data_IF_365367102311
#
_entry.id   IF_365367102311
#
_cell.length_a   1.000
_cell.length_b   1.000
_cell.length_c   1.000
_cell.angle_alpha   90.00
_cell.angle_beta   90.00
_cell.angle_gamma   90.00
#
_symmetry.space_group_name_H-M   'P 1'
#
loop_
_entity.id
_entity.type
_entity.pdbx_description
1 polymer ?
#
# COMPACT_ATOMS: atom_id res chain seq x y z
N UNK A 1 -9.37 2.37 -9.55
CA UNK A 1 -8.84 1.44 -10.33
C UNK A 1 -9.43 0.20 -10.19
N UNK A 2 -9.65 -0.14 -11.51
CA UNK A 2 -10.15 -1.44 -11.41
C UNK A 2 -9.30 -2.93 -10.95
N UNK A 3 -7.98 -2.70 -11.28
CA UNK A 3 -6.75 -3.34 -10.93
C UNK A 3 -6.98 -3.97 -9.55
N UNK A 4 -6.82 -3.51 -8.85
CA UNK A 4 -6.41 -4.04 -7.17
C UNK A 4 -7.20 -5.20 -6.59
N UNK A 5 -8.79 -4.19 -6.73
CA UNK A 5 -9.76 -5.89 -6.59
C UNK A 5 -9.89 -6.93 -7.00
N UNK A 6 -9.10 -6.97 -8.96
CA UNK A 6 -9.20 -7.67 -9.41
C UNK A 6 -7.86 -8.58 -9.29
N UNK A 7 -6.77 -8.18 -9.20
CA UNK A 7 -5.08 -8.75 -8.32
C UNK A 7 -5.56 -9.06 -7.12
N UNK A 8 -6.43 -8.39 -5.58
CA UNK A 8 -6.58 -9.59 -5.03
C UNK A 8 -7.61 -10.77 -4.47
N UNK A 9 -8.50 -10.91 -5.80
CA UNK A 9 -9.21 -11.44 -6.28
C UNK A 9 -8.26 -13.21 -6.73
N UNK A 10 -7.55 -12.93 -7.49
CA UNK A 10 -6.36 -13.78 -8.28
C UNK A 10 -5.44 -13.99 -7.03
N UNK A 11 -5.06 -12.68 -6.15
CA UNK A 11 -3.87 -13.19 -5.26
C UNK A 11 -4.88 -14.41 -4.25
N UNK A 12 -6.23 -14.56 -3.85
CA UNK A 12 -7.15 -15.34 -2.79
C UNK A 12 -7.39 -16.53 -3.31
N UNK A 13 -7.81 -16.75 -4.72
CA UNK A 13 -7.43 -17.68 -5.55
C UNK A 13 -6.43 -18.81 -5.90
N UNK A 14 -4.82 -18.08 -5.48
CA UNK A 14 -3.96 -18.48 -5.48
C UNK A 14 -3.28 -18.85 -4.41
N UNK A 15 -3.18 -18.35 -3.37
CA UNK A 15 -2.66 -18.31 -2.18
C UNK A 15 -3.23 -18.83 -0.43
N UNK A 16 -2.50 -19.78 -0.25
CA UNK A 16 -3.55 -19.73 0.99
C UNK A 16 -4.17 -18.77 2.01
N UNK A 17 -4.97 -18.56 3.11
CA UNK A 17 -5.53 -17.79 3.90
C UNK A 17 -3.81 -17.63 5.01
N UNK A 18 -3.33 -18.31 5.27
CA UNK A 18 -2.13 -17.95 6.29
C UNK A 18 -0.98 -17.55 5.80
N UNK A 19 -0.87 -17.03 3.94
CA UNK A 19 0.16 -16.68 3.35
C UNK A 19 -0.13 -15.65 2.75
N UNK A 20 -1.59 -14.92 2.79
CA UNK A 20 -2.32 -13.99 2.41
C UNK A 20 -1.80 -12.38 2.70
N UNK A 21 -1.20 -12.41 4.42
CA UNK A 21 -0.48 -11.13 4.19
C UNK A 21 0.87 -11.03 3.74
N UNK A 22 1.54 -11.79 3.23
CA UNK A 22 2.64 -12.12 2.43
C UNK A 22 2.21 -11.90 1.37
N UNK A 23 1.24 -12.37 0.36
CA UNK A 23 1.06 -11.94 -0.90
C UNK A 23 0.30 -11.03 -1.22
N UNK A 24 -0.46 -10.11 -0.33
CA UNK A 24 -0.77 -8.62 -0.45
C UNK A 24 0.17 -8.00 -0.07
N UNK A 25 0.92 -8.09 0.61
CA UNK A 25 2.21 -6.89 0.82
C UNK A 25 3.03 -7.47 -0.24
N UNK A 26 3.61 -8.43 -1.23
CA UNK A 26 4.46 -8.51 -1.98
C UNK A 26 3.85 -7.99 -3.17
N UNK A 27 2.42 -7.92 -3.68
CA UNK A 27 1.84 -7.11 -4.62
C UNK A 27 1.64 -5.63 -4.01
N UNK A 28 1.60 -5.03 -3.43
CA UNK A 28 1.55 -3.50 -2.64
C UNK A 28 2.98 -3.35 -2.75
N UNK A 29 4.38 -4.25 -3.48
CA UNK A 29 5.99 -3.45 -3.43
C UNK A 29 5.75 -2.70 -4.34
N UNK A 30 4.74 -3.10 -5.31
CA UNK A 30 4.53 -1.80 -6.69
C UNK A 30 4.83 -0.58 -6.44
N UNK A 31 3.81 0.28 -4.82
CA UNK A 31 3.64 1.21 -4.81
C UNK A 31 4.65 2.08 -4.68
N UNK A 32 5.51 1.60 -3.46
CA UNK A 32 6.63 1.84 -3.51
C UNK A 32 8.05 2.31 -4.16
N UNK A 33 7.87 1.42 -5.04
CA UNK A 33 8.43 1.07 -6.66
C UNK A 33 8.24 2.80 -7.32
N UNK A 34 7.17 2.55 -7.19
CA UNK A 34 6.67 3.19 -8.86
C UNK A 34 6.78 4.77 -7.64
N UNK A 35 6.48 5.27 -6.66
CA UNK A 35 6.34 6.91 -6.21
C UNK A 35 7.79 6.76 -6.18
N UNK A 36 8.79 5.22 -5.51
CA UNK A 36 10.65 5.98 -5.11
C UNK A 36 11.33 6.16 -6.74
N UNK A 37 10.62 5.73 -8.07
CA UNK A 37 11.73 5.40 -8.99
C UNK A 37 11.11 7.09 -9.69
N UNK A 38 9.80 7.35 -9.59
CA UNK A 38 9.28 8.62 -10.13
C UNK A 38 10.04 10.04 -9.34
N UNK A 39 10.08 10.23 -8.07
CA UNK A 39 10.27 10.76 -7.54
C UNK A 39 12.07 10.95 -7.47
N UNK A 40 13.01 9.80 -7.77
CA UNK A 40 14.33 9.59 -8.31
C UNK A 40 14.37 9.99 -9.75
N UNK A 41 13.51 9.98 -10.52
CA UNK A 41 13.81 10.84 -11.83
C UNK A 41 13.37 12.03 -11.93
N UNK A 42 12.44 12.17 -11.24
CA UNK A 42 11.97 13.90 -10.90
C UNK A 42 13.70 14.69 -10.38
N UNK A 43 14.01 13.90 -8.97
CA UNK A 43 15.35 14.52 -8.67
C UNK A 43 16.49 14.68 -9.41
N UNK A 44 16.81 14.21 -10.04
CA UNK A 44 18.13 13.41 -10.82
C UNK A 44 18.10 13.96 -12.42
N UNK A 45 16.67 14.20 -13.14
CA UNK A 45 16.50 15.08 -14.09
C UNK A 45 15.71 15.76 -14.40
N UNK A 46 14.94 16.60 -13.24
CA UNK A 46 14.07 17.40 -13.37
C UNK A 46 14.33 18.76 -13.55
N UNK A 47 15.89 18.79 -13.22
CA UNK A 47 16.86 20.50 -13.62
C UNK A 47 17.28 20.23 -14.99
N UNK A 48 17.30 19.32 -15.27
CA UNK A 48 18.30 18.77 -16.86
C UNK A 48 17.54 19.23 -17.67
N UNK A 49 16.19 18.14 -17.68
CA UNK A 49 15.06 17.78 -18.66
C UNK A 49 14.08 18.63 -18.84
N UNK A 50 13.40 19.33 -17.57
CA UNK A 50 12.47 20.05 -16.95
C UNK A 50 11.22 19.31 -16.72
N UNK A 51 10.11 19.43 -15.64
CA UNK A 51 8.93 18.06 -15.45
C UNK A 51 8.67 17.70 -16.33
N UNK A 52 8.10 18.05 -17.44
CA UNK A 52 7.60 17.70 -18.96
C UNK A 52 8.10 16.58 -19.48
N UNK A 53 9.63 16.49 -19.77
CA UNK A 53 9.91 15.15 -20.18
C UNK A 53 10.17 14.22 -19.23
N UNK A 54 10.45 14.52 -17.88
CA UNK A 54 10.92 13.25 -16.52
C UNK A 54 8.91 12.73 -16.72
N UNK A 55 8.07 13.44 -17.37
CA UNK A 55 6.46 13.22 -17.08
C UNK A 55 6.20 12.28 -18.73
N UNK A 56 7.33 12.80 -19.88
CA UNK A 56 7.00 11.69 -20.89
C UNK A 56 8.09 10.70 -20.67
N UNK A 57 8.66 10.25 -19.91
CA UNK A 57 9.90 9.56 -20.00
C UNK A 57 9.17 8.32 -19.06
N UNK A 58 8.49 8.96 -17.99
CA UNK A 58 7.67 8.12 -16.78
C UNK A 58 6.28 7.02 -17.59
N UNK A 59 5.80 7.98 -18.55
CA UNK A 59 4.53 7.55 -19.77
C UNK A 59 5.04 6.26 -20.84
N UNK A 60 6.30 6.64 -21.11
CA UNK A 60 7.07 5.82 -21.48
C UNK A 60 7.52 4.22 -21.41
N UNK A 61 7.79 4.84 -19.78
CA UNK A 61 8.04 3.36 -18.91
C UNK A 61 7.01 2.56 -18.80
N UNK A 62 6.00 3.19 -18.54
CA UNK A 62 4.74 2.75 -17.92
C UNK A 62 3.89 2.23 -19.53
N UNK A 63 4.25 2.90 -20.86
CA UNK A 63 3.52 1.95 -21.60
C UNK A 63 4.39 0.26 -22.18
N UNK A 64 5.71 0.89 -21.87
CA UNK A 64 6.78 -0.29 -22.29
C UNK A 64 5.79 -1.74 -21.18
N UNK A 65 5.94 -1.20 -19.89
CA UNK A 65 5.00 -2.20 -18.92
C UNK A 65 3.96 -2.57 -19.64
N UNK A 66 3.09 -1.86 -19.79
CA UNK A 66 2.09 -2.17 -20.35
C UNK A 66 1.60 -3.21 -21.64
N UNK A 67 2.81 -3.16 -22.39
CA UNK A 67 2.77 -4.27 -23.39
C UNK A 67 3.48 -5.37 -23.23
N UNK A 68 4.57 -5.14 -21.91
CA UNK A 68 5.06 -6.61 -21.44
C UNK A 68 3.42 -7.33 -20.66
N UNK A 69 2.92 -6.59 -20.14
CA UNK A 69 1.83 -7.18 -19.89
C UNK A 69 0.72 -8.12 -20.70
N UNK A 70 0.73 -7.70 -22.10
CA UNK A 70 0.10 -8.42 -22.86
C UNK A 70 0.49 -9.52 -23.27
N UNK A 71 2.14 -10.12 -22.68
CA UNK A 71 2.79 -11.28 -23.40
C UNK A 71 2.39 -12.25 -22.00
N UNK A 72 1.55 -11.54 -20.98
CA UNK A 72 1.07 -12.55 -19.65
C UNK A 72 -0.19 -13.42 -20.47
N UNK A 73 -0.24 -14.87 -20.10
CA UNK A 73 -0.72 -15.40 -20.54
C UNK A 73 -2.19 -15.51 -19.21
N UNK A 74 -3.20 -15.66 -19.50
CA UNK A 74 -4.22 -15.86 -18.62
C UNK A 74 -4.59 -17.33 -17.70
N UNK A 75 -4.73 -16.87 -16.43
CA UNK A 75 -4.70 -18.25 -15.92
C UNK A 75 -5.89 -19.04 -15.76
N UNK A 76 -6.16 -20.01 -16.43
CA UNK A 76 -7.66 -20.37 -16.07
C UNK A 76 -8.24 -20.76 -14.38
N UNK A 77 -9.36 -19.83 -14.46
CA UNK A 77 -9.61 -19.48 -12.75
C UNK A 77 -10.11 -20.81 -12.41
N UNK A 78 -9.53 -21.69 -11.25
CA UNK A 78 -9.62 -22.85 -10.53
C UNK A 78 -11.25 -22.64 -10.33
N UNK A 79 -12.15 -23.28 -10.60
CA UNK A 79 -13.81 -22.95 -9.65
C UNK A 79 -15.12 -22.34 -10.57
N UNK A 80 -14.76 -21.51 -12.25
CA UNK A 80 -15.60 -20.80 -12.89
C UNK A 80 -15.94 -22.10 -13.45
N UNK A 81 -16.06 -23.21 -13.31
CA UNK A 81 -16.43 -24.16 -14.51
C UNK A 81 -18.15 -24.43 -14.00
N UNK A 82 -18.05 -24.28 -12.73
CA UNK A 82 -19.45 -24.39 -12.10
C UNK A 82 -20.11 -23.72 -11.97
N UNK A 83 -20.04 -22.35 -12.21
CA UNK A 83 -20.43 -20.74 -11.64
C UNK A 83 -20.75 -20.05 -13.01
N UNK A 84 -21.97 -20.79 -13.87
CA UNK A 84 -22.92 -20.21 -14.61
C UNK A 84 -22.28 -18.14 -14.04
N UNK A 85 -22.08 -17.45 -15.31
CA UNK A 85 -21.40 -16.28 -15.05
C UNK A 85 -22.94 -15.79 -14.68
N UNK A 86 -23.05 -14.86 -13.44
CA UNK A 86 -24.41 -14.28 -13.06
C UNK A 86 -24.96 -13.21 -14.10
N UNK A 87 -24.99 -13.22 -14.99
CA UNK A 87 -25.55 -11.98 -16.10
C UNK A 87 -25.66 -10.60 -14.88
N UNK A 88 -24.92 -9.68 -15.07
CA UNK A 88 -25.13 -8.52 -14.27
C UNK A 88 -26.55 -8.13 -14.35
N UNK A 89 -27.78 -8.79 -13.81
CA UNK A 89 -28.99 -7.91 -14.13
C UNK A 89 -29.07 -7.30 -12.75
N UNK A 90 -29.53 -6.01 -12.67
CA UNK A 90 -29.71 -5.43 -11.47
C UNK A 90 -30.64 -6.18 -10.14
N UNK A 91 -30.85 -6.97 -10.14
CA UNK A 91 -31.00 -7.92 -9.13
C UNK A 91 -29.79 -8.52 -8.56
N UNK A 92 -28.65 -8.80 -9.18
CA UNK A 92 -27.76 -8.99 -8.76
C UNK A 92 -26.71 -7.88 -8.02
N UNK A 93 -26.86 -7.35 -8.43
CA UNK A 93 -26.08 -6.09 -8.15
C UNK A 93 -26.64 -5.46 -6.54
N UNK A 94 -28.19 -5.65 -6.36
CA UNK A 94 -29.30 -5.38 -5.02
C UNK A 94 -28.84 -6.81 -4.07
N UNK A 95 -28.77 -7.79 -4.46
CA UNK A 95 -28.11 -8.40 -4.23
C UNK A 95 -26.89 -8.36 -3.31
N UNK A 96 -25.90 -8.16 -4.09
CA UNK A 96 -24.53 -7.58 -3.29
C UNK A 96 -24.57 -6.95 -2.34
N UNK A 97 -24.81 -5.91 -2.82
CA UNK A 97 -25.24 -4.48 -1.93
C UNK A 97 -26.11 -4.64 -0.32
N UNK A 98 -26.93 -5.86 -0.73
CA UNK A 98 -27.54 -6.31 0.68
C UNK A 98 -26.53 -7.19 1.23
N UNK A 99 -25.92 -7.93 0.87
CA UNK A 99 -25.27 -8.78 1.78
C UNK A 99 -23.96 -7.73 2.33
N UNK A 100 -23.37 -6.51 1.50
CA UNK A 100 -22.41 -5.82 2.29
C UNK A 100 -23.06 -5.28 3.10
N UNK A 101 -24.32 -4.86 3.10
CA UNK A 101 -25.02 -3.90 4.18
C UNK A 101 -25.13 -5.03 5.57
N UNK A 102 -25.51 -6.07 5.22
CA UNK A 102 -25.70 -6.98 6.50
C UNK A 102 -24.01 -7.42 6.86
N UNK A 103 -22.98 -8.07 6.16
CA UNK A 103 -21.83 -8.46 6.77
C UNK A 103 -21.41 -6.55 7.83
N UNK A 104 -21.41 -5.63 6.92
CA UNK A 104 -21.66 -4.33 7.42
C UNK A 104 -22.20 -4.07 9.10
N UNK A 105 -23.64 -4.74 9.32
CA UNK A 105 -24.07 -4.85 10.38
C UNK A 105 -23.93 -5.77 11.37
N UNK A 106 -23.37 -6.70 10.82
CA UNK A 106 -22.87 -7.81 11.50
C UNK A 106 -21.72 -8.58 12.31
N UNK A 107 -20.86 -7.57 11.36
CA UNK A 107 -19.10 -7.67 11.70
C UNK A 107 -19.26 -5.83 12.25
N UNK A 108 -18.19 -6.24 13.64
CA UNK A 108 -17.70 -4.93 14.18
C UNK A 108 -16.52 -5.16 13.53
N UNK A 109 -15.85 -6.38 13.88
CA UNK A 109 -14.00 -6.15 12.94
C UNK A 109 -14.04 -6.15 11.41
N UNK A 110 -14.97 -6.10 10.56
CA UNK A 110 -15.65 -5.38 9.66
C UNK A 110 -15.13 -3.88 9.50
N UNK A 111 -16.58 -3.24 9.90
CA UNK A 111 -16.66 -1.64 10.46
C UNK A 111 -15.20 -1.40 11.08
N UNK A 112 -14.85 -1.54 11.85
CA UNK A 112 -13.43 -1.14 12.70
C UNK A 112 -12.28 -1.27 11.72
N UNK A 113 -12.47 -2.10 10.56
CA UNK A 113 -11.06 -2.09 9.51
C UNK A 113 -11.08 -1.52 8.66
N UNK A 114 -12.53 -0.99 8.34
CA UNK A 114 -13.23 -0.28 7.07
C UNK A 114 -12.43 1.79 7.99
N UNK A 115 -13.22 1.86 9.38
CA UNK A 115 -12.61 2.93 9.38
C UNK A 115 -11.13 3.40 9.87
N UNK A 116 -10.59 2.39 10.41
CA UNK A 116 -8.66 2.67 10.06
C UNK A 116 -8.51 2.50 9.10
N UNK A 117 -8.87 2.12 8.19
CA UNK A 117 -8.40 2.19 6.30
C UNK A 117 -8.59 3.56 6.00
N UNK A 118 -9.78 4.21 6.37
CA UNK A 118 -10.53 5.32 5.98
C UNK A 118 -9.55 6.51 6.88
N UNK A 119 -8.97 6.42 7.78
CA UNK A 119 -8.45 7.49 8.56
C UNK A 119 -6.86 6.87 8.04
N UNK A 120 -6.17 5.91 7.97
CA UNK A 120 -4.95 5.60 7.06
C UNK A 120 -4.68 6.79 6.10
N UNK A 121 -5.60 6.30 4.48
CA UNK A 121 -5.92 6.81 3.67
C UNK A 121 -5.63 8.67 3.93
N UNK A 122 -6.28 9.27 4.99
CA UNK A 122 -6.34 10.49 5.20
C UNK A 122 -4.47 11.22 5.68
N UNK A 123 -4.44 10.25 6.70
CA UNK A 123 -2.50 10.33 6.65
C UNK A 123 -1.96 10.16 5.63
N UNK A 124 -2.17 9.18 5.03
CA UNK A 124 -1.59 8.96 3.46
C UNK A 124 -1.42 10.37 2.27
N UNK A 125 -2.81 10.39 2.63
CA UNK A 125 -3.26 11.66 1.76
C UNK A 125 -2.44 13.56 2.47
N UNK A 126 -1.93 13.10 3.68
CA UNK A 126 -1.49 14.00 4.35
C UNK A 126 0.38 13.99 3.89
N UNK A 127 0.81 13.09 3.66
CA UNK A 127 2.18 12.79 3.62
C UNK A 127 2.74 13.18 2.05
N UNK A 128 1.89 13.64 1.01
CA UNK A 128 2.27 14.26 0.02
C UNK A 128 2.37 15.37 0.16
N UNK A 129 2.46 16.07 1.54
CA UNK A 129 2.87 17.46 1.75
C UNK A 129 4.31 17.28 2.76
N UNK A 130 4.70 16.48 2.81
CA UNK A 130 5.86 15.71 3.73
C UNK A 130 7.15 16.90 2.92
N UNK A 131 6.79 16.62 1.82
CA UNK A 131 8.30 16.97 0.54
C UNK A 131 8.01 18.82 0.72
N UNK A 132 6.84 19.27 0.82
CA UNK A 132 6.77 20.65 0.44
C UNK A 132 7.27 20.63 2.07
N UNK A 133 6.97 20.25 2.94
CA UNK A 133 7.22 20.75 4.82
C UNK A 133 8.77 20.60 4.80
N UNK A 134 9.38 19.24 4.11
CA UNK A 134 10.82 19.67 3.74
C UNK A 134 11.55 20.93 3.35
N UNK A 135 10.99 20.88 2.04
CA UNK A 135 11.63 22.32 1.53
C UNK A 135 10.97 23.56 2.08
N UNK A 136 10.19 23.86 2.73
CA UNK A 136 9.62 25.26 2.91
C UNK A 136 10.17 25.53 4.51
N UNK A 137 10.37 24.25 5.01
CA UNK A 137 10.47 24.54 6.84
C UNK A 137 11.60 23.97 7.15
N UNK A 138 12.08 23.01 6.46
CA UNK A 138 13.25 22.39 6.84
C UNK A 138 14.77 22.32 5.95
N UNK A 139 14.46 23.25 5.20
CA UNK A 139 15.49 24.39 4.63
C UNK A 139 16.19 23.28 3.13
N UNK A 140 15.87 21.89 2.73
CA UNK A 140 16.39 21.01 1.96
C UNK A 140 16.41 21.63 0.51
N UNK A 141 16.91 21.10 -0.62
CA UNK A 141 16.67 21.48 -2.35
C UNK A 141 15.80 20.73 -2.67
N UNK A 142 14.96 20.79 -3.53
CA UNK A 142 14.13 20.15 -3.90
C UNK A 142 14.28 18.74 -4.46
N UNK A 143 15.53 19.03 -5.33
CA UNK A 143 15.99 17.86 -6.18
C UNK A 143 16.68 16.76 -5.21
N UNK A 144 17.38 17.67 -3.93
CA UNK A 144 18.10 16.72 -2.86
C UNK A 144 16.93 15.93 -1.94
N UNK A 145 15.57 16.44 -2.10
CA UNK A 145 14.48 15.68 -0.86
C UNK A 145 13.77 14.52 -1.72
N UNK A 146 13.56 15.02 -3.20
CA UNK A 146 13.18 14.42 -4.09
C UNK A 146 14.45 12.89 -4.32
N UNK A 147 16.02 13.12 -4.49
CA UNK A 147 16.47 12.13 -4.12
C UNK A 147 16.76 11.09 -2.64
N UNK A 148 16.72 11.95 -2.23
CA UNK A 148 16.98 11.06 -0.52
C UNK A 148 15.21 10.48 -0.10
N UNK A 149 14.58 11.54 -0.55
CA UNK A 149 13.07 10.49 -0.53
C UNK A 149 12.33 9.49 -1.00
N UNK A 150 13.06 9.14 -2.56
CA UNK A 150 12.77 8.10 -3.22
C UNK A 150 13.59 7.27 -2.69
N UNK A 151 14.84 7.32 -2.16
CA UNK A 151 15.44 6.13 -2.14
C UNK A 151 15.16 5.10 -0.90
N UNK A 152 14.70 6.19 0.03
CA UNK A 152 13.96 6.09 1.24
C UNK A 152 12.78 5.11 1.23
N UNK A 153 11.89 5.87 0.18
CA UNK A 153 10.94 5.08 -0.19
C UNK A 153 10.68 3.76 -1.02
N UNK A 154 11.36 3.73 -1.76
CA UNK A 154 12.03 2.47 -2.12
C UNK A 154 12.34 1.56 -1.48
N UNK A 155 13.22 1.59 -0.43
CA UNK A 155 14.14 0.64 -0.06
C UNK A 155 13.21 -0.10 1.66
N UNK A 156 12.79 1.28 2.06
CA UNK A 156 12.06 1.47 3.67
C UNK A 156 10.45 1.18 3.17
N UNK A 157 9.93 0.98 2.17
CA UNK A 157 8.14 1.16 1.59
C UNK A 157 8.70 -0.59 1.18
N UNK A 158 9.61 -1.03 0.58
CA UNK A 158 9.31 -2.61 -0.08
C UNK A 158 9.87 -3.81 1.23
N UNK A 159 11.23 -2.99 2.32
CA UNK A 159 11.22 -3.47 3.18
C UNK A 159 9.66 -3.98 4.36
N UNK A 160 9.17 -2.79 4.50
CA UNK A 160 7.82 -2.74 4.99
C UNK A 160 6.62 -3.34 4.44
N UNK A 161 6.55 -3.29 3.31
CA UNK A 161 5.25 -4.19 2.68
C UNK A 161 6.01 -5.49 2.55
N UNK A 162 6.82 -6.28 2.23
CA UNK A 162 7.58 -7.86 2.90
C UNK A 162 7.25 -8.22 4.09
N UNK A 163 8.51 -7.66 5.02
CA UNK A 163 8.23 -7.75 6.65
C UNK A 163 7.05 -8.13 7.22
N UNK A 164 6.11 -6.83 6.89
CA UNK A 164 4.56 -6.15 7.35
C UNK A 164 3.52 -7.57 6.87
N UNK A 165 3.86 -7.97 6.08
CA UNK A 165 3.36 -9.26 5.37
C UNK A 165 3.66 -10.25 6.24
N UNK A 166 5.06 -10.79 6.25
CA UNK A 166 5.58 -11.82 6.77
C UNK A 166 5.29 -11.65 8.17
N UNK A 167 5.33 -10.44 9.31
CA UNK A 167 4.87 -10.44 10.30
C UNK A 167 3.57 -10.68 10.83
N UNK A 168 2.51 -10.22 9.94
CA UNK A 168 1.22 -10.34 10.02
C UNK A 168 1.03 -11.20 9.89
N UNK A 169 1.53 -12.17 9.27
CA UNK A 169 1.02 -13.86 9.08
C UNK A 169 1.20 -14.29 10.19
N UNK A 170 2.67 -14.72 10.55
CA UNK A 170 3.13 -14.81 11.48
C UNK A 170 2.54 -14.50 13.23
N UNK A 171 2.13 -13.24 13.19
CA UNK A 171 1.28 -13.26 13.89
C UNK A 171 -0.01 -13.47 14.22
N UNK A 172 -0.68 -13.93 13.17
CA UNK A 172 -2.18 -14.41 12.88
C UNK A 172 -2.33 -15.79 13.48
N UNK A 173 -0.95 -16.42 13.09
CA UNK A 173 -0.81 -17.72 13.64
C UNK A 173 -0.91 -17.85 15.07
N UNK A 174 0.46 -17.39 15.74
CA UNK A 174 0.58 -17.48 16.40
C UNK A 174 -0.43 -16.80 17.86
N UNK A 175 -1.09 -15.96 17.42
CA UNK A 175 -1.72 -15.31 18.73
C UNK A 175 -3.44 -15.44 17.80
N UNK A 176 -3.93 -15.22 18.78
CA UNK A 176 -5.55 -14.99 18.77
C UNK A 176 -6.37 -13.71 18.54
N UNK A 177 -5.55 -13.01 18.56
CA UNK A 177 -5.74 -11.25 18.07
C UNK A 177 -5.89 -11.13 16.61
N UNK A 178 -5.59 -11.78 15.92
CA UNK A 178 -5.79 -11.32 14.31
C UNK A 178 -4.73 -10.36 13.82
N UNK A 179 -4.57 -10.19 12.25
CA UNK A 179 -3.80 -9.18 11.95
C UNK A 179 -3.80 -7.84 12.17
N UNK A 180 -5.10 -7.62 12.38
CA UNK A 180 -5.47 -6.13 12.80
C UNK A 180 -4.49 -5.22 14.42
N UNK A 181 -4.11 -6.59 15.07
CA UNK A 181 -3.67 -6.02 16.45
C UNK A 181 -2.11 -6.23 16.31
N UNK A 182 -1.70 -6.50 15.09
CA UNK A 182 0.00 -6.36 14.93
C UNK A 182 -0.15 -4.88 14.18
N UNK A 183 -0.83 -4.26 13.19
CA UNK A 183 -0.71 -3.60 12.93
C UNK A 183 -1.20 -2.08 14.10
N UNK A 184 -2.13 -2.18 15.36
CA UNK A 184 -1.94 -1.61 16.35
C UNK A 184 -0.79 -1.63 16.94
N UNK A 185 -0.16 -2.26 17.06
CA UNK A 185 0.83 -2.75 17.75
C UNK A 185 1.90 -1.86 17.57
N UNK A 186 2.03 -2.08 16.04
CA UNK A 186 3.04 -1.39 14.83
C UNK A 186 2.90 -0.20 15.36
N UNK A 187 1.65 0.57 14.76
CA UNK A 187 1.48 1.97 15.33
C UNK A 187 1.81 2.67 16.51
N UNK A 188 1.55 1.70 16.98
CA UNK A 188 1.61 2.17 18.37
C UNK A 188 3.26 2.43 18.80
N UNK A 189 3.92 1.57 18.80
CA UNK A 189 5.45 1.59 18.77
C UNK A 189 6.20 2.55 17.87
N UNK A 190 6.14 2.76 16.82
CA UNK A 190 6.43 3.93 16.16
C UNK A 190 5.95 5.07 15.93
N UNK A 191 4.41 5.20 16.55
CA UNK A 191 3.91 6.72 16.82
C UNK A 191 4.62 7.91 17.61
N UNK A 192 5.56 7.40 18.51
CA UNK A 192 6.36 8.51 19.53
C UNK A 192 7.24 9.13 18.27
N UNK A 193 7.61 7.85 17.57
CA UNK A 193 9.50 8.68 16.60
C UNK A 193 8.72 9.17 15.56
N UNK A 194 7.38 8.86 15.02
CA UNK A 194 6.61 9.43 14.22
C UNK A 194 6.40 11.39 14.28
N UNK A 195 5.67 11.38 15.32
CA UNK A 195 5.65 12.72 16.04
C UNK A 195 7.31 13.40 16.27
N UNK A 196 7.94 12.86 16.94
CA UNK A 196 9.20 13.25 17.61
C UNK A 196 10.28 13.58 16.45
N UNK A 197 10.38 13.04 15.46
CA UNK A 197 11.57 13.80 14.04
C UNK A 197 10.97 14.95 14.08
N UNK A 198 9.75 15.48 14.25
CA UNK A 198 9.31 16.32 13.15
C UNK A 198 9.55 17.77 14.25
N UNK A 199 10.10 17.75 15.48
CA UNK A 199 10.63 18.79 16.49
C UNK A 199 12.14 19.06 16.37
N UNK A 200 13.05 18.13 16.02
CA UNK A 200 14.38 17.77 15.80
C UNK A 200 15.05 18.72 14.82
N UNK A 201 16.51 18.79 14.79
CA UNK A 201 16.94 19.46 13.92
C UNK A 201 17.28 18.69 12.40
N UNK A 202 16.81 19.22 11.15
CA UNK A 202 16.77 18.59 9.98
C UNK A 202 18.58 18.19 10.44
N UNK A 203 18.64 16.59 9.31
CA UNK A 203 20.38 16.04 9.14
C UNK A 203 20.87 15.38 11.01
N UNK A 204 19.94 15.71 11.81
CA UNK A 204 20.20 14.48 12.86
C UNK A 204 19.66 13.15 12.70
N UNK A 205 20.37 12.00 13.21
CA UNK A 205 19.83 10.83 13.21
C UNK A 205 18.54 10.44 13.14
N UNK A 206 18.30 10.88 14.62
CA UNK A 206 16.55 10.86 15.05
C UNK A 206 15.57 11.43 13.72
N UNK A 207 16.13 12.55 12.84
CA UNK A 207 15.21 12.88 11.81
C UNK A 207 14.84 11.56 11.00
N UNK A 208 16.38 10.98 10.68
CA UNK A 208 16.16 10.37 9.29
C UNK A 208 15.75 9.51 9.69
N UNK A 209 15.69 8.66 10.94
CA UNK A 209 14.89 7.46 11.36
C UNK A 209 13.55 7.81 11.75
N UNK A 210 13.23 9.13 11.96
CA UNK A 210 12.11 8.96 11.73
C UNK A 210 11.35 9.01 10.48
N UNK A 211 12.16 9.51 9.64
CA UNK A 211 11.23 9.44 7.79
C UNK A 211 11.66 7.94 7.60
N UNK A 212 12.18 7.02 8.13
CA UNK A 212 12.79 6.26 7.14
C UNK A 212 11.55 5.29 8.16
N UNK A 213 11.05 5.23 9.32
CA UNK A 213 10.07 4.38 10.14
C UNK A 213 8.92 4.74 9.07
N UNK A 214 8.19 6.09 9.36
CA UNK A 214 7.36 6.09 8.51
C UNK A 214 6.99 6.02 7.27
N UNK A 215 7.97 5.46 6.32
CA UNK A 215 7.90 4.86 5.15
C UNK A 215 8.16 3.68 4.76
N UNK A 216 8.90 2.67 6.05
CA UNK A 216 8.14 1.77 6.59
C UNK A 216 7.04 1.22 7.39
N UNK A 217 6.19 1.84 7.69
CA UNK A 217 5.09 1.51 8.59
C UNK A 217 3.89 1.77 7.71
N UNK A 218 4.19 2.74 6.47
CA UNK A 218 3.59 2.81 5.03
C UNK A 218 3.38 1.66 4.04
N UNK A 219 4.67 1.04 3.98
CA UNK A 219 4.61 -0.38 3.37
C UNK A 219 3.76 -1.45 4.31
N UNK A 220 4.01 -1.23 5.76
CA UNK A 220 3.52 -2.64 6.55
C UNK A 220 2.14 -2.72 6.49
N UNK A 221 1.67 -1.35 6.33
CA UNK A 221 0.07 -1.33 6.42
C UNK A 221 -0.86 -2.59 5.42
N UNK A 222 -0.15 -1.90 3.93
CA UNK A 222 -1.55 -2.57 2.72
C UNK A 222 -1.71 -4.18 2.95
N UNK A 223 -0.37 -5.33 2.98
CA UNK A 223 -0.37 -6.62 3.47
C UNK A 223 -1.64 -7.40 4.14
N UNK A 224 -1.23 -6.81 5.29
CA UNK A 224 -2.15 -7.04 6.81
C UNK A 224 -3.70 -6.87 6.59
N UNK A 225 -3.78 -5.06 6.02
CA UNK A 225 -5.39 -4.52 5.83
C UNK A 225 -6.13 -5.67 5.23
N UNK A 226 -5.04 -5.36 3.62
CA UNK A 226 -6.37 -6.17 2.87
C UNK A 226 -6.46 -7.63 3.18
N UNK A 227 -5.53 -8.32 3.34
CA UNK A 227 -6.11 -9.62 3.87
C UNK A 227 -6.90 -10.00 4.89
N UNK A 228 -7.19 -9.08 5.87
CA UNK A 228 -8.01 -8.99 6.72
C UNK A 228 -9.57 -8.62 6.10
N UNK A 229 -9.69 -7.86 5.51
CA UNK A 229 -10.80 -7.10 4.70
C UNK A 229 -11.16 -9.01 3.96
N UNK A 230 -10.21 -9.25 2.81
CA UNK A 230 -10.53 -10.67 2.30
C UNK A 230 -11.31 -11.66 3.45
N UNK A 231 -10.94 -11.88 4.40
CA UNK A 231 -11.35 -12.53 5.57
C UNK A 231 -12.61 -12.54 6.18
N UNK A 232 -12.98 -10.94 6.27
CA UNK A 232 -14.25 -10.89 7.02
C UNK A 232 -15.46 -10.67 6.02
N UNK A 233 -14.83 -10.75 4.88
CA UNK A 233 -16.16 -11.02 3.57
C UNK A 233 -16.33 -11.74 3.28
N UNK A 234 -17.59 -12.29 2.76
CA UNK A 234 -18.20 -14.01 2.86
C UNK A 234 -17.87 -13.81 1.06
#
# INVERSE_FOLDING_TARGET
SILTPTSMSLLSDSFPSKRMGFAAGFYYMGVPIGVGVSLLIAGYLGESLGWRNCFYLLGFIGLVLGLCALLFKDRERKGLKDQVTPSLSKESTINIVETLIKALKTSSALRFTIFAGVFYHIILGASGFEQLWLFQERGFERSEIAQLVGWIGVFAGLSGNLIGGLLSDWWQENTSQGRPMFLFWLALLTLPIGIFYRFVEPGTTIFWIGIIIGYFQLGCFFGPTFSTVQELVP
#
